data_IF_359089844177
#
_entry.id   IF_359089844177
#
_cell.length_a   1.000
_cell.length_b   1.000
_cell.length_c   1.000
_cell.angle_alpha   90.00
_cell.angle_beta   90.00
_cell.angle_gamma   90.00
#
_symmetry.space_group_name_H-M   'P 1'
#
loop_
_entity.id
_entity.type
_entity.pdbx_description
1 polymer ?
#
# COMPACT_ATOMS: atom_id res chain seq x y z
N UNK A 1 -31.30 18.24 -57.88
CA UNK A 1 -30.13 17.15 -57.31
C UNK A 1 -29.75 17.39 -56.42
N UNK A 2 -30.22 18.37 -55.25
CA UNK A 2 -29.12 18.74 -54.09
C UNK A 2 -29.98 18.06 -52.99
N UNK A 3 -31.24 17.85 -52.83
CA UNK A 3 -32.13 16.71 -51.66
C UNK A 3 -31.79 16.15 -51.27
N UNK A 4 -31.64 14.78 -52.25
CA UNK A 4 -31.10 13.93 -52.21
C UNK A 4 -29.94 13.48 -51.84
N UNK A 5 -29.57 14.22 -52.19
CA UNK A 5 -27.52 14.25 -51.53
C UNK A 5 -27.78 14.83 -50.17
N UNK A 6 -28.13 15.81 -49.57
CA UNK A 6 -28.30 16.22 -48.80
C UNK A 6 -28.83 15.43 -47.25
N UNK A 7 -30.27 14.15 -47.60
CA UNK A 7 -30.91 13.54 -47.35
C UNK A 7 -29.75 12.27 -46.64
N UNK A 8 -29.01 11.65 -48.01
CA UNK A 8 -28.10 11.31 -47.70
C UNK A 8 -26.94 10.97 -47.10
N UNK A 9 -26.39 12.57 -46.59
CA UNK A 9 -25.46 12.81 -46.32
C UNK A 9 -26.05 12.81 -44.19
N UNK A 10 -27.41 13.54 -44.57
CA UNK A 10 -27.33 13.36 -42.91
C UNK A 10 -27.73 12.06 -42.70
N UNK A 11 -28.08 10.84 -43.24
CA UNK A 11 -27.97 9.57 -43.02
C UNK A 11 -26.75 8.82 -42.72
N UNK A 12 -25.95 9.37 -43.31
CA UNK A 12 -24.56 8.72 -43.31
C UNK A 12 -23.81 9.20 -41.85
N UNK A 13 -24.09 10.24 -41.81
CA UNK A 13 -23.57 11.26 -40.49
C UNK A 13 -24.55 10.43 -39.32
N UNK A 14 -25.87 10.78 -39.19
CA UNK A 14 -26.68 9.83 -38.09
C UNK A 14 -26.10 8.28 -38.17
N UNK A 15 -25.83 7.45 -39.35
CA UNK A 15 -25.71 5.86 -39.06
C UNK A 15 -23.72 6.19 -38.30
N UNK A 16 -23.43 6.74 -38.73
CA UNK A 16 -21.58 7.15 -38.47
C UNK A 16 -21.87 7.67 -36.73
N UNK A 17 -22.91 8.51 -36.42
CA UNK A 17 -22.77 8.90 -35.04
C UNK A 17 -23.37 7.36 -34.10
N UNK A 18 -24.38 7.30 -34.47
CA UNK A 18 -24.70 5.96 -33.79
C UNK A 18 -24.05 4.86 -33.66
N UNK A 19 -22.99 4.57 -34.23
CA UNK A 19 -21.89 3.07 -34.28
C UNK A 19 -20.97 4.16 -33.24
N UNK A 20 -20.50 5.38 -33.74
CA UNK A 20 -19.50 6.09 -32.80
C UNK A 20 -20.24 5.61 -31.08
N UNK A 21 -21.43 6.04 -30.78
CA UNK A 21 -22.31 6.05 -29.67
C UNK A 21 -22.23 4.72 -29.17
N UNK A 22 -22.76 3.63 -30.03
CA UNK A 22 -22.47 2.38 -29.64
C UNK A 22 -20.91 1.67 -29.02
N UNK A 23 -19.94 1.96 -30.30
CA UNK A 23 -18.78 1.73 -29.46
C UNK A 23 -18.44 2.46 -28.22
N UNK A 24 -18.15 3.35 -27.89
CA UNK A 24 -18.45 4.36 -26.70
C UNK A 24 -18.93 3.48 -25.51
N UNK A 25 -20.42 3.31 -25.49
CA UNK A 25 -21.23 2.60 -24.74
C UNK A 25 -21.09 1.16 -24.77
N UNK A 26 -20.00 0.33 -25.48
CA UNK A 26 -19.97 -1.00 -25.51
C UNK A 26 -18.08 -0.86 -24.10
N UNK A 27 -17.63 -0.05 -25.08
CA UNK A 27 -16.62 0.22 -23.93
C UNK A 27 -16.42 0.62 -22.49
N UNK A 28 -17.77 1.62 -22.47
CA UNK A 28 -18.30 1.97 -20.95
C UNK A 28 -18.59 0.86 -20.17
N UNK A 29 -19.28 0.10 -20.59
CA UNK A 29 -19.90 -1.35 -20.38
C UNK A 29 -19.04 -2.15 -19.99
N UNK A 30 -17.48 -2.04 -20.99
CA UNK A 30 -16.46 -3.37 -20.69
C UNK A 30 -15.61 -2.73 -19.39
N UNK A 31 -15.57 -2.04 -19.43
CA UNK A 31 -14.72 -0.96 -18.14
C UNK A 31 -15.79 -1.24 -16.83
N UNK A 32 -17.29 -1.04 -16.83
CA UNK A 32 -18.04 -1.04 -15.92
C UNK A 32 -17.98 -2.40 -15.52
N UNK A 33 -17.85 -3.77 -16.07
CA UNK A 33 -17.48 -5.13 -15.76
C UNK A 33 -16.80 -5.55 -15.42
N UNK A 34 -15.41 -4.81 -15.87
CA UNK A 34 -14.06 -5.02 -15.39
C UNK A 34 -14.13 -4.31 -13.65
N UNK A 35 -14.72 -3.44 -13.54
CA UNK A 35 -14.78 -2.96 -12.04
C UNK A 35 -15.39 -3.78 -10.84
N UNK A 36 -14.56 -3.91 -9.61
CA UNK A 36 -15.11 -5.09 -8.79
C UNK A 36 -16.13 -4.22 -8.38
N UNK A 37 -17.75 -4.86 -8.01
CA UNK A 37 -18.48 -4.93 -7.63
C UNK A 37 -18.90 -4.23 -6.27
N UNK A 38 -17.91 -4.60 -5.23
CA UNK A 38 -17.85 -3.19 -4.10
C UNK A 38 -17.24 -1.79 -4.53
N UNK A 39 -17.74 -0.86 -3.22
CA UNK A 39 -17.67 0.52 -3.34
C UNK A 39 -15.94 0.74 -3.22
N UNK A 40 -15.20 -0.13 -3.35
CA UNK A 40 -13.67 0.20 -3.46
C UNK A 40 -13.63 0.10 -5.09
N UNK A 41 -14.41 -0.87 -5.81
CA UNK A 41 -14.15 -0.74 -7.23
C UNK A 41 -14.77 0.81 -7.73
N UNK A 42 -15.92 0.97 -7.31
CA UNK A 42 -16.61 2.10 -7.77
C UNK A 42 -16.58 3.37 -7.32
N UNK A 43 -15.32 3.92 -7.23
CA UNK A 43 -14.71 5.02 -6.15
C UNK A 43 -16.25 6.35 -6.57
N UNK A 44 -16.27 7.04 -7.14
CA UNK A 44 -17.35 7.91 -7.77
C UNK A 44 -19.05 7.46 -7.02
N UNK A 45 -19.31 6.52 -6.88
CA UNK A 45 -20.14 5.70 -6.22
C UNK A 45 -19.93 5.88 -4.83
N UNK A 46 -18.65 5.70 -4.27
CA UNK A 46 -18.29 5.09 -2.82
C UNK A 46 -18.29 6.78 -2.02
N UNK A 47 -17.90 7.89 -3.13
CA UNK A 47 -17.73 8.96 -2.74
C UNK A 47 -19.59 9.58 -2.53
N UNK A 48 -20.15 9.00 -3.13
CA UNK A 48 -21.40 10.05 -3.26
C UNK A 48 -22.43 9.46 -2.30
N UNK A 49 -22.21 8.21 -2.07
CA UNK A 49 -22.89 7.18 -0.94
C UNK A 49 -22.06 7.89 0.63
N UNK A 50 -20.68 8.02 0.84
CA UNK A 50 -20.46 8.66 1.79
C UNK A 50 -21.07 9.72 2.34
N UNK A 51 -21.33 11.03 1.38
CA UNK A 51 -21.62 11.86 1.91
C UNK A 51 -23.38 11.86 2.04
N UNK A 52 -24.05 10.53 2.00
CA UNK A 52 -25.28 10.64 2.26
C UNK A 52 -25.35 9.55 3.68
N UNK A 53 -24.53 8.75 4.03
CA UNK A 53 -24.41 8.49 5.05
C UNK A 53 -24.62 9.16 6.75
N UNK A 54 -25.80 9.18 7.64
CA UNK A 54 -26.13 9.97 7.94
C UNK A 54 -25.26 9.46 9.50
N UNK A 55 -24.82 10.41 10.19
CA UNK A 55 -23.87 9.82 11.60
C UNK A 55 -24.84 9.15 12.61
N UNK A 56 -24.60 8.37 12.84
CA UNK A 56 -25.56 7.69 14.07
C UNK A 56 -24.11 6.48 14.95
N UNK A 57 -24.51 6.27 15.99
CA UNK A 57 -23.87 5.56 16.81
C UNK A 57 -24.73 4.71 17.79
N UNK A 58 -24.27 3.38 17.86
CA UNK A 58 -25.08 2.28 19.04
C UNK A 58 -25.08 3.08 20.25
N UNK A 59 -26.42 3.13 21.04
CA UNK A 59 -26.30 3.14 22.34
C UNK A 59 -25.94 2.08 23.28
N UNK A 60 -25.72 2.27 24.61
CA UNK A 60 -25.07 1.12 25.24
C UNK A 60 -25.48 -0.16 25.19
N UNK A 61 -27.31 -0.10 25.16
CA UNK A 61 -27.73 -0.95 24.91
C UNK A 61 -27.38 -1.97 23.84
N UNK A 62 -27.42 -1.38 22.68
CA UNK A 62 -27.67 -2.16 21.43
C UNK A 62 -25.59 -2.41 21.04
N UNK A 63 -24.88 -1.88 21.94
CA UNK A 63 -23.61 -1.93 21.37
C UNK A 63 -23.17 -3.23 21.82
N UNK A 64 -23.47 -3.39 23.37
CA UNK A 64 -22.98 -4.74 23.77
C UNK A 64 -23.77 -6.33 22.92
N UNK A 65 -25.15 -5.50 22.42
CA UNK A 65 -26.06 -7.05 21.75
C UNK A 65 -26.06 -6.35 20.00
N UNK A 66 -25.21 -6.08 19.42
CA UNK A 66 -25.28 -5.26 18.04
C UNK A 66 -25.37 -6.48 16.98
N UNK A 67 -25.28 -7.89 17.39
CA UNK A 67 -25.39 -9.33 16.73
C UNK A 67 -26.77 -10.19 17.84
N UNK A 68 -27.37 -9.63 18.42
CA UNK A 68 -28.47 -9.75 18.92
C UNK A 68 -28.10 -11.25 20.11
N UNK A 69 -26.64 -10.66 20.62
CA UNK A 69 -26.33 -11.60 21.71
C UNK A 69 -27.72 -11.81 22.89
N UNK A 70 -27.79 -12.69 23.75
CA UNK A 70 -28.57 -12.60 25.15
C UNK A 70 -27.92 -11.75 26.03
N UNK A 71 -28.79 -11.18 27.18
CA UNK A 71 -28.69 -10.04 28.52
C UNK A 71 -27.39 -11.22 29.01
N UNK A 72 -27.31 -12.63 29.27
CA UNK A 72 -26.39 -13.05 29.59
C UNK A 72 -24.37 -12.36 29.02
N UNK A 73 -24.61 -12.83 27.76
CA UNK A 73 -23.56 -12.24 27.18
C UNK A 73 -23.20 -10.72 27.27
N UNK A 74 -24.27 -10.22 26.44
CA UNK A 74 -24.34 -8.94 27.13
C UNK A 74 -23.88 -8.10 28.03
N UNK A 75 -24.41 -8.32 29.56
CA UNK A 75 -23.29 -8.34 30.87
C UNK A 75 -21.94 -8.39 30.98
N UNK A 76 -21.62 -9.86 30.31
CA UNK A 76 -20.24 -10.55 30.66
C UNK A 76 -19.21 -9.47 29.88
N UNK A 77 -19.83 -8.84 27.80
CA UNK A 77 -19.32 -8.35 27.68
C UNK A 77 -19.16 -6.49 28.07
N UNK A 78 -20.06 -6.07 28.74
CA UNK A 78 -19.98 -4.91 29.20
C UNK A 78 -18.86 -4.94 30.46
N UNK A 79 -19.21 -5.89 31.46
CA UNK A 79 -18.18 -6.05 32.64
C UNK A 79 -16.71 -6.14 32.20
N UNK A 80 -16.38 -7.01 30.86
CA UNK A 80 -14.85 -6.63 30.13
C UNK A 80 -14.67 -5.38 29.85
N UNK A 81 -15.56 -4.84 28.96
CA UNK A 81 -15.16 -4.01 28.63
C UNK A 81 -14.69 -3.04 29.22
N UNK A 82 -15.33 -2.72 30.69
CA UNK A 82 -15.07 -1.71 31.80
C UNK A 82 -13.86 -1.93 32.25
N UNK A 83 -13.54 -3.39 32.71
CA UNK A 83 -12.52 -3.90 33.21
C UNK A 83 -11.26 -3.65 31.95
N UNK A 84 -11.47 -3.86 31.12
CA UNK A 84 -10.15 -3.55 29.92
C UNK A 84 -9.81 -2.26 30.18
N UNK A 85 -11.18 -1.06 29.89
CA UNK A 85 -11.26 0.25 29.70
C UNK A 85 -10.30 0.82 31.21
N UNK A 86 -10.47 0.43 32.57
CA UNK A 86 -9.68 0.43 33.29
C UNK A 86 -7.97 0.08 33.34
N UNK A 87 -8.20 -1.05 32.87
CA UNK A 87 -6.51 -1.48 33.05
C UNK A 87 -5.48 -0.53 32.02
N UNK A 88 -6.44 0.02 30.97
CA UNK A 88 -5.55 0.89 30.07
C UNK A 88 -5.57 2.42 30.44
N UNK A 89 -6.55 2.81 31.47
CA UNK A 89 -6.28 4.40 31.69
C UNK A 89 -5.75 4.00 32.92
N UNK A 90 -5.11 3.05 33.75
CA UNK A 90 -4.27 2.78 34.97
C UNK A 90 -2.85 2.60 34.70
N UNK A 91 -2.65 1.53 33.53
CA UNK A 91 -1.27 1.33 33.31
C UNK A 91 -0.80 2.04 31.72
N UNK A 92 -1.14 3.26 31.28
CA UNK A 92 -0.93 4.21 30.19
C UNK A 92 -1.04 5.58 30.72
N UNK A 93 -1.32 6.07 32.39
CA UNK A 93 -1.95 7.20 32.09
C UNK A 93 -1.16 8.37 31.32
N UNK A 94 0.45 8.31 31.83
CA UNK A 94 1.03 9.38 31.61
C UNK A 94 1.14 9.81 30.06
N UNK A 95 1.42 8.33 29.53
CA UNK A 95 1.12 8.25 27.69
C UNK A 95 -0.51 9.00 27.26
N UNK A 96 -1.58 8.40 28.10
CA UNK A 96 -2.66 9.01 27.45
C UNK A 96 -2.88 10.71 28.15
N UNK A 97 -2.27 11.25 29.13
CA UNK A 97 -2.52 12.19 29.32
C UNK A 97 -1.40 13.53 28.52
N UNK A 98 -0.14 12.98 27.76
CA UNK A 98 0.39 13.57 27.23
C UNK A 98 -0.29 13.36 25.52
N UNK A 99 -0.40 12.46 24.82
CA UNK A 99 -1.80 12.30 23.73
C UNK A 99 -2.85 13.26 23.79
N UNK A 100 -3.55 13.55 24.87
CA UNK A 100 -5.00 14.39 25.15
C UNK A 100 -4.13 15.79 24.81
N UNK A 101 -3.35 15.94 25.12
CA UNK A 101 -2.90 17.48 25.24
C UNK A 101 -2.92 17.79 24.23
N UNK A 102 -1.20 16.90 23.70
CA UNK A 102 -0.93 17.05 22.08
C UNK A 102 -1.96 16.83 20.90
N UNK A 103 -2.97 16.20 20.95
CA UNK A 103 -3.84 16.09 20.27
C UNK A 103 -4.97 17.99 20.20
N UNK A 104 -4.33 18.69 21.19
CA UNK A 104 -4.70 20.02 20.73
C UNK A 104 -4.52 20.55 19.90
N UNK A 105 -3.09 20.16 19.63
CA UNK A 105 -2.32 20.87 17.95
C UNK A 105 -1.73 19.61 17.04
N UNK A 106 -2.36 18.81 17.33
CA UNK A 106 -2.04 17.57 16.24
C UNK A 106 -3.23 17.31 15.92
N UNK A 107 -3.49 17.31 14.22
CA UNK A 107 -5.11 16.67 13.92
C UNK A 107 -4.88 15.64 13.57
N UNK A 108 -3.86 15.34 13.14
CA UNK A 108 -3.39 13.49 13.07
C UNK A 108 -3.73 12.52 14.13
N UNK A 109 -3.55 12.89 15.37
CA UNK A 109 -4.73 12.46 16.65
C UNK A 109 -5.33 12.56 16.26
N UNK A 110 -6.22 13.65 16.13
CA UNK A 110 -7.79 13.79 15.87
C UNK A 110 -8.53 13.07 15.06
N UNK A 111 -7.83 12.93 13.76
CA UNK A 111 -8.19 12.49 12.60
C UNK A 111 -8.00 10.86 12.90
N UNK A 112 -7.13 10.29 13.44
CA UNK A 112 -6.70 8.45 13.99
C UNK A 112 -7.98 8.51 14.92
N UNK A 113 -7.88 8.99 15.76
CA UNK A 113 -9.01 8.86 16.75
C UNK A 113 -10.52 8.89 15.92
N UNK A 114 -10.68 9.49 15.17
CA UNK A 114 -12.30 9.86 14.28
C UNK A 114 -12.35 8.45 13.53
N UNK A 115 -11.64 7.83 13.26
CA UNK A 115 -11.95 7.09 11.98
C UNK A 115 -11.75 5.51 12.14
N UNK A 116 -10.64 5.46 13.56
CA UNK A 116 -10.00 3.49 13.70
C UNK A 116 -11.05 3.06 14.05
N UNK A 117 -12.49 3.39 14.94
CA UNK A 117 -13.70 2.55 15.20
C UNK A 117 -14.29 2.90 13.81
N UNK A 118 -15.11 1.42 13.24
CA UNK A 118 -16.29 1.83 13.27
C UNK A 118 -17.15 2.66 13.48
N UNK A 119 -18.35 3.40 12.89
CA UNK A 119 -19.02 5.08 13.06
C UNK A 119 -19.70 4.09 14.02
N UNK A 120 -20.80 3.27 13.98
CA UNK A 120 -21.66 2.66 15.10
C UNK A 120 -20.99 2.12 16.43
N UNK A 121 -19.55 1.88 16.59
CA UNK A 121 -19.20 1.73 17.75
C UNK A 121 -18.01 3.20 18.57
N UNK A 122 -18.13 3.88 17.57
CA UNK A 122 -16.84 5.06 17.93
C UNK A 122 -16.94 5.56 19.38
N UNK A 123 -18.50 6.21 19.67
CA UNK A 123 -18.88 6.76 20.60
C UNK A 123 -18.21 6.30 21.98
N UNK A 124 -18.72 5.07 22.78
CA UNK A 124 -18.01 4.24 23.63
C UNK A 124 -16.80 3.72 23.66
N UNK A 125 -16.15 2.94 22.24
CA UNK A 125 -14.67 2.98 21.75
C UNK A 125 -14.06 3.80 22.38
N UNK A 126 -13.87 5.23 21.80
CA UNK A 126 -12.86 5.98 21.73
C UNK A 126 -12.90 6.94 22.79
N UNK A 127 -14.20 6.55 24.28
CA UNK A 127 -13.95 7.10 25.27
C UNK A 127 -13.38 6.07 26.43
N UNK A 128 -13.52 5.05 26.31
CA UNK A 128 -13.00 3.64 27.08
C UNK A 128 -11.61 3.61 26.27
N UNK A 129 -11.48 3.54 25.47
CA UNK A 129 -10.33 2.87 24.73
C UNK A 129 -9.45 3.94 24.18
N UNK A 130 -8.73 4.96 25.10
CA UNK A 130 -7.97 6.42 24.06
C UNK A 130 -6.84 5.56 23.36
N UNK A 131 -6.68 5.88 22.26
CA UNK A 131 -5.20 5.47 22.18
C UNK A 131 -4.14 6.60 22.26
N UNK A 132 -2.95 5.64 23.14
CA UNK A 132 -1.30 6.65 23.33
C UNK A 132 -0.66 6.07 22.21
N UNK A 133 -0.52 7.56 21.92
CA UNK A 133 0.41 7.89 20.44
C UNK A 133 2.13 8.33 20.71
N UNK A 134 2.56 8.49 21.88
CA UNK A 134 3.96 8.56 22.57
C UNK A 134 4.34 6.89 23.05
N UNK A 135 6.12 7.04 22.28
CA UNK A 135 7.20 5.76 22.73
C UNK A 135 7.67 6.81 23.55
N UNK A 136 8.38 6.28 24.32
CA UNK A 136 9.48 6.84 24.65
C UNK A 136 10.78 6.28 24.50
N UNK A 137 11.03 4.73 23.73
CA UNK A 137 12.27 4.13 23.51
C UNK A 137 11.73 2.85 22.94
N UNK A 138 13.15 2.21 22.09
CA UNK A 138 12.64 1.27 21.18
C UNK A 138 14.15 0.18 21.21
N UNK A 139 13.38 -1.22 21.60
CA UNK A 139 14.73 -2.29 21.73
C UNK A 139 14.66 -3.53 21.60
N UNK A 140 15.41 -3.78 20.81
CA UNK A 140 15.32 -5.14 19.64
C UNK A 140 14.11 -4.80 18.54
N UNK A 141 12.90 -5.51 19.16
CA UNK A 141 11.49 -5.65 18.52
C UNK A 141 10.44 -5.33 19.57
N UNK A 142 10.91 -4.50 20.53
CA UNK A 142 9.91 -3.89 21.43
C UNK A 142 9.75 -2.18 20.91
N UNK A 143 9.16 -1.75 21.81
CA UNK A 143 8.61 -0.41 21.84
C UNK A 143 8.34 -0.14 23.40
N UNK A 144 9.10 0.77 24.27
CA UNK A 144 8.11 1.19 25.48
C UNK A 144 7.59 2.81 25.19
N UNK A 145 6.69 2.50 26.05
CA UNK A 145 5.80 3.70 26.19
C UNK A 145 6.37 4.70 27.27
N UNK A 146 5.72 6.18 27.55
CA UNK A 146 6.01 7.20 28.44
C UNK A 146 5.41 6.15 30.28
N UNK A 147 5.05 5.44 30.41
CA UNK A 147 4.90 4.71 31.43
C UNK A 147 5.52 3.95 31.76
N UNK A 148 6.35 3.52 30.66
CA UNK A 148 7.87 2.21 30.81
C UNK A 148 6.41 0.87 30.55
N UNK A 149 5.65 0.65 29.80
CA UNK A 149 5.44 -0.75 29.39
C UNK A 149 5.94 -1.06 28.20
N UNK A 150 6.75 -1.73 28.27
CA UNK A 150 7.43 -2.80 27.04
C UNK A 150 6.06 -3.69 26.29
N UNK A 151 6.32 -3.03 25.14
CA UNK A 151 5.61 -4.21 23.84
C UNK A 151 5.90 -4.30 22.49
N UNK A 152 5.74 -5.56 22.42
CA UNK A 152 6.46 -6.18 20.93
C UNK A 152 5.57 -5.42 19.93
N UNK A 153 6.28 -4.68 19.05
CA UNK A 153 6.14 -4.11 17.79
C UNK A 153 5.67 -4.86 16.89
N UNK A 154 4.51 -5.31 16.54
CA UNK A 154 4.01 -5.98 15.60
C UNK A 154 3.71 -5.41 14.17
N UNK A 155 3.57 -4.20 14.27
CA UNK A 155 3.00 -3.29 12.92
C UNK A 155 4.60 -3.06 12.14
N UNK A 156 5.75 -3.40 12.99
CA UNK A 156 6.84 -3.29 12.68
C UNK A 156 7.45 -1.53 11.78
N UNK A 157 6.52 -0.50 12.18
CA UNK A 157 6.53 0.75 11.97
C UNK A 157 6.05 0.76 10.59
N UNK A 158 4.95 0.02 10.69
CA UNK A 158 4.20 -0.19 8.90
C UNK A 158 5.26 -0.76 7.81
N UNK A 159 5.77 -1.92 8.24
CA UNK A 159 7.13 -2.72 7.71
C UNK A 159 8.30 -2.02 7.58
N UNK A 160 8.32 -1.06 7.83
CA UNK A 160 10.00 -0.36 8.20
C UNK A 160 10.99 -1.12 9.12
N UNK A 161 10.62 -1.54 9.79
CA UNK A 161 11.67 -2.33 11.02
C UNK A 161 11.55 -3.77 10.63
N UNK A 162 12.19 -3.78 9.50
CA UNK A 162 11.62 -5.42 9.45
C UNK A 162 12.52 -6.48 10.01
N UNK A 163 13.71 -5.82 10.08
CA UNK A 163 14.97 -6.40 10.76
C UNK A 163 14.85 -6.10 12.44
N UNK A 164 14.57 -5.61 12.73
CA UNK A 164 14.25 -4.91 14.55
C UNK A 164 15.00 -3.09 14.45
N UNK A 165 14.43 -2.85 15.51
CA UNK A 165 14.64 -1.64 15.47
C UNK A 165 16.24 -1.28 16.41
N UNK A 166 17.06 -2.13 16.66
CA UNK A 166 18.73 -1.65 16.73
C UNK A 166 18.96 -1.99 15.88
N UNK A 167 18.80 -2.78 14.72
CA UNK A 167 19.47 -2.41 13.37
C UNK A 167 19.84 -1.49 12.63
N UNK A 168 18.45 -0.97 12.40
CA UNK A 168 18.23 0.39 11.69
C UNK A 168 18.85 1.68 13.01
N UNK A 169 19.03 1.49 14.26
CA UNK A 169 19.49 2.10 15.03
C UNK A 169 20.94 2.42 14.21
N UNK A 170 21.58 1.12 14.47
CA UNK A 170 23.25 1.07 13.84
C UNK A 170 22.99 1.05 12.31
N UNK A 171 22.53 1.39 11.44
CA UNK A 171 22.65 1.74 9.74
C UNK A 171 22.69 3.41 10.09
N UNK A 172 21.76 4.02 11.00
CA UNK A 172 21.75 5.51 10.76
C UNK A 172 22.93 5.87 11.59
N UNK A 173 23.40 5.22 12.82
CA UNK A 173 24.70 5.60 13.18
C UNK A 173 25.94 5.55 12.67
N UNK A 174 26.23 4.37 12.27
CA UNK A 174 27.33 4.16 10.92
C UNK A 174 26.84 5.06 9.78
N UNK A 175 26.07 5.21 8.88
CA UNK A 175 25.42 5.92 7.72
C UNK A 175 25.83 7.18 8.18
N UNK A 176 25.91 8.19 9.41
CA UNK A 176 25.81 9.56 9.83
C UNK A 176 27.46 9.69 10.10
N UNK A 177 27.97 8.89 10.59
CA UNK A 177 29.87 8.92 10.80
C UNK A 177 30.36 8.62 9.85
N UNK A 178 30.03 7.90 8.46
CA UNK A 178 30.65 7.48 7.09
C UNK A 178 30.15 9.36 6.15
N UNK A 179 29.20 9.92 6.47
CA UNK A 179 28.79 11.30 5.87
C UNK A 179 29.27 12.76 6.51
N UNK A 180 29.48 12.35 8.22
CA UNK A 180 30.26 13.35 8.99
C UNK A 180 30.76 15.11 8.30
N UNK A 181 31.53 14.28 7.75
CA UNK A 181 32.79 15.08 7.13
C UNK A 181 31.91 16.32 5.93
N UNK A 182 30.99 15.14 5.34
CA UNK A 182 30.04 16.21 4.36
C UNK A 182 28.98 16.83 4.78
N UNK A 183 28.43 16.27 5.72
CA UNK A 183 27.39 16.97 6.16
C UNK A 183 25.79 17.04 5.69
N UNK A 184 25.49 18.65 5.46
CA UNK A 184 24.08 18.27 5.12
C UNK A 184 24.16 18.69 3.69
N UNK A 185 25.06 18.52 2.78
CA UNK A 185 25.43 18.67 1.44
C UNK A 185 24.16 18.32 0.14
N UNK A 186 23.67 19.32 -0.63
CA UNK A 186 22.26 18.52 -1.35
C UNK A 186 22.55 19.32 -2.69
N UNK A 187 22.52 18.83 -3.85
CA UNK A 187 22.33 18.89 -5.05
C UNK A 187 23.70 18.31 -5.95
N UNK A 188 24.32 17.84 -4.64
CA UNK A 188 25.25 16.90 -5.62
C UNK A 188 25.53 15.53 -4.65
N UNK A 189 26.10 14.26 -5.18
CA UNK A 189 26.10 13.24 -4.46
C UNK A 189 27.18 13.09 -3.56
N UNK A 190 26.81 12.31 -2.44
CA UNK A 190 28.41 11.42 -1.60
C UNK A 190 28.58 10.03 -2.42
N UNK A 191 29.69 9.62 -2.75
CA UNK A 191 30.39 9.16 -3.48
C UNK A 191 29.18 7.45 -3.51
N UNK A 192 29.42 6.87 -2.00
CA UNK A 192 28.67 5.99 -1.79
C UNK A 192 27.39 5.86 -2.15
N UNK A 193 26.25 6.52 -3.54
CA UNK A 193 25.51 6.48 -4.02
C UNK A 193 25.84 5.87 -5.04
N UNK A 194 26.91 5.38 -5.74
CA UNK A 194 27.33 4.82 -6.81
C UNK A 194 26.84 3.53 -6.55
N UNK A 195 27.54 2.96 -5.59
CA UNK A 195 27.52 1.21 -4.81
C UNK A 195 25.43 1.17 -4.20
N UNK A 196 25.30 2.02 -3.81
CA UNK A 196 23.86 2.13 -3.43
C UNK A 196 22.60 1.42 -4.85
N UNK A 197 23.25 2.89 -5.97
CA UNK A 197 22.54 2.23 -7.45
C UNK A 197 23.14 1.08 -7.53
N UNK A 198 24.71 0.43 -8.14
CA UNK A 198 24.52 -0.61 -8.09
C UNK A 198 23.59 -1.71 -7.87
N UNK A 199 23.79 -1.92 -6.18
CA UNK A 199 23.09 -3.00 -5.68
C UNK A 199 21.59 -2.40 -5.70
N UNK A 200 21.08 -1.68 -6.07
CA UNK A 200 19.53 -1.69 -6.14
C UNK A 200 19.12 -2.04 -7.77
N UNK A 201 20.43 -1.15 -8.76
CA UNK A 201 20.38 -2.12 -9.83
C UNK A 201 20.44 -3.58 -10.09
N UNK A 202 21.28 -4.56 -9.90
CA UNK A 202 21.46 -5.53 -9.69
C UNK A 202 20.06 -6.38 -8.65
N UNK A 203 19.87 -5.86 -7.57
CA UNK A 203 18.85 -6.54 -7.03
C UNK A 203 17.55 -6.27 -7.77
N UNK A 204 17.21 -5.57 -8.37
CA UNK A 204 15.82 -5.07 -8.90
C UNK A 204 15.98 -5.64 -10.26
N UNK A 205 17.14 -6.17 -11.37
CA UNK A 205 17.20 -6.50 -12.81
C UNK A 205 16.75 -5.41 -13.66
N UNK A 206 17.46 -3.95 -13.36
CA UNK A 206 17.49 -2.81 -14.12
C UNK A 206 17.89 -2.13 -13.98
N UNK A 207 18.94 -1.26 -14.89
CA UNK A 207 19.51 -0.45 -15.75
C UNK A 207 19.76 0.80 -14.45
N UNK A 208 18.52 1.54 -14.45
CA UNK A 208 18.54 2.86 -13.52
C UNK A 208 17.34 2.80 -12.45
N UNK A 209 18.42 3.68 -11.86
CA UNK A 209 17.79 4.43 -9.89
C UNK A 209 17.24 5.85 -10.08
N UNK A 210 16.41 6.19 -9.24
CA UNK A 210 16.33 7.50 -9.00
C UNK A 210 15.49 7.59 -7.90
N UNK A 211 16.03 8.69 -6.66
CA UNK A 211 15.71 8.46 -5.48
C UNK A 211 14.79 9.88 -4.74
N UNK A 212 13.66 9.90 -4.36
CA UNK A 212 12.88 10.30 -3.74
C UNK A 212 12.38 10.41 -2.21
N UNK A 213 11.90 11.14 -1.71
CA UNK A 213 11.71 11.74 -0.59
C UNK A 213 10.66 10.83 0.17
N UNK A 214 9.67 9.69 -0.36
CA UNK A 214 8.93 8.93 0.12
C UNK A 214 8.25 7.75 -1.09
N UNK A 215 7.57 6.74 -0.67
CA UNK A 215 7.36 5.86 -1.52
C UNK A 215 5.86 6.66 -2.11
N UNK A 216 4.99 7.37 -1.82
CA UNK A 216 4.35 7.97 -2.61
C UNK A 216 4.83 8.84 -3.89
N UNK A 217 6.13 9.73 -3.32
CA UNK A 217 6.86 10.42 -4.85
C UNK A 217 7.39 9.24 -5.44
N UNK A 218 8.08 8.61 -5.48
CA UNK A 218 8.10 7.11 -5.91
C UNK A 218 7.42 6.46 -7.04
N UNK A 219 6.27 6.56 -6.51
CA UNK A 219 5.09 6.03 -7.27
C UNK A 219 4.52 7.17 -8.29
N UNK A 220 4.43 8.82 -7.77
CA UNK A 220 4.01 9.22 -8.82
C UNK A 220 5.06 9.85 -9.83
N UNK A 221 6.48 9.30 -10.12
CA UNK A 221 7.56 9.46 -10.43
C UNK A 221 7.43 8.26 -11.62
N UNK A 222 7.17 7.25 -11.22
CA UNK A 222 7.26 6.18 -12.01
C UNK A 222 5.73 6.40 -12.55
N UNK A 223 4.61 6.52 -12.65
CA UNK A 223 3.48 6.98 -13.44
C UNK A 223 3.70 8.03 -14.71
N UNK A 224 4.98 8.91 -13.83
CA UNK A 224 4.86 10.22 -14.68
C UNK A 224 6.01 9.77 -15.63
N UNK A 225 6.78 8.66 -15.81
CA UNK A 225 7.71 8.72 -16.41
C UNK A 225 7.11 7.25 -17.29
N UNK A 226 5.97 6.59 -17.13
CA UNK A 226 4.92 5.39 -17.75
C UNK A 226 4.20 6.51 -18.72
N UNK A 227 3.93 7.55 -18.39
CA UNK A 227 2.54 8.87 -19.25
C UNK A 227 3.80 9.43 -20.15
N UNK A 228 4.65 9.61 -19.63
CA UNK A 228 6.15 11.11 -20.84
C UNK A 228 6.30 9.65 -21.84
N UNK A 229 6.39 8.47 -21.41
CA UNK A 229 7.06 7.54 -22.54
C UNK A 229 6.51 7.06 -23.27
N UNK A 230 5.13 6.58 -22.62
CA UNK A 230 3.88 6.05 -23.95
C UNK A 230 2.94 7.18 -24.36
N UNK A 231 3.16 8.23 -24.10
CA UNK A 231 1.84 9.10 -24.81
C UNK A 231 0.92 8.94 -24.31
N UNK A 232 0.68 7.87 -23.39
CA UNK A 232 -0.72 8.03 -22.82
C UNK A 232 -1.34 8.57 -21.37
N UNK A 233 -2.67 8.61 -21.76
CA UNK A 233 -2.48 9.47 -20.05
C UNK A 233 -3.23 8.72 -18.78
N UNK A 234 -3.08 7.88 -18.98
CA UNK A 234 -4.66 6.84 -18.12
C UNK A 234 -3.86 6.25 -17.58
N UNK A 235 -3.73 5.80 -16.03
CA UNK A 235 -3.02 4.84 -15.52
C UNK A 235 -4.33 3.77 -14.91
N UNK A 236 -4.33 2.40 -15.12
CA UNK A 236 -4.60 1.71 -14.33
C UNK A 236 -4.16 1.29 -12.94
N UNK A 237 -4.92 0.97 -11.80
CA UNK A 237 -4.63 0.37 -10.42
C UNK A 237 -5.94 -0.49 -9.68
N UNK A 238 -5.36 -1.31 -9.46
CA UNK A 238 -6.14 -2.60 -8.89
C UNK A 238 -7.34 -2.44 -7.69
N UNK A 239 -7.97 -2.64 -7.39
CA UNK A 239 -9.07 -2.77 -6.29
C UNK A 239 -8.46 -3.03 -5.16
N UNK A 240 -8.56 -1.82 -3.90
CA UNK A 240 -8.17 -2.47 -2.39
C UNK A 240 -6.36 -1.81 -2.75
N UNK A 241 -6.00 -1.96 -3.61
CA UNK A 241 -4.64 -1.38 -3.24
C UNK A 241 -4.41 -0.02 -2.89
N UNK A 242 -3.12 -0.11 -2.35
CA UNK A 242 -2.59 1.09 -1.36
C UNK A 242 -1.46 1.62 -1.97
N UNK A 243 -1.17 3.01 -2.79
CA UNK A 243 -0.09 3.16 -3.71
C UNK A 243 0.45 4.55 -3.23
N UNK A 244 0.36 4.79 -1.76
CA UNK A 244 0.30 6.25 -1.90
C UNK A 244 -1.29 7.13 -1.18
N UNK A 245 -1.18 8.33 -1.61
CA UNK A 245 -2.14 9.34 -1.08
C UNK A 245 -2.04 10.32 -2.09
N UNK A 246 -1.63 10.49 -2.90
CA UNK A 246 -1.57 10.77 -4.08
C UNK A 246 -3.04 10.80 -4.75
N UNK A 247 -3.50 12.18 -5.62
CA UNK A 247 -4.83 11.93 -5.91
C UNK A 247 -5.05 10.80 -7.25
N UNK A 248 -4.47 10.61 -8.03
CA UNK A 248 -4.51 9.54 -9.08
C UNK A 248 -5.06 8.32 -8.22
N UNK A 249 -3.70 7.96 -7.16
CA UNK A 249 -3.88 6.62 -6.49
C UNK A 249 -4.90 6.63 -5.79
N UNK A 250 -5.78 7.57 -4.80
CA UNK A 250 -6.25 7.42 -3.98
C UNK A 250 -7.73 8.33 -4.83
N UNK A 251 -8.59 7.69 -5.32
CA UNK A 251 -9.86 8.11 -5.93
C UNK A 251 -10.97 8.30 -5.06
N UNK A 252 -10.56 7.16 -3.93
CA UNK A 252 -11.99 6.95 -3.24
C UNK A 252 -12.51 8.30 -2.00
N UNK A 253 -13.18 7.29 -0.72
CA UNK A 253 -13.36 8.18 0.56
C UNK A 253 -12.51 8.43 0.98
N UNK A 254 -11.78 10.26 1.69
CA UNK A 254 -10.98 10.49 1.82
C UNK A 254 -10.16 11.28 0.75
N UNK A 255 -10.54 11.59 -0.47
CA UNK A 255 -9.94 12.42 -1.25
C UNK A 255 -11.62 13.08 -1.64
N UNK A 256 -11.44 14.61 -1.76
CA UNK A 256 -12.00 16.04 -1.90
C UNK A 256 -12.58 15.81 -4.41
N UNK A 257 -11.40 14.97 -4.47
CA UNK A 257 -11.54 15.44 -6.01
C UNK A 257 -11.53 14.08 -6.30
N UNK A 258 -12.66 13.72 -7.39
CA UNK A 258 -12.16 12.92 -8.43
C UNK A 258 -11.45 12.92 -9.24
N UNK A 259 -10.69 11.22 -9.16
CA UNK A 259 -9.82 10.80 -10.13
C UNK A 259 -10.09 10.81 -11.70
N UNK A 260 -9.40 11.64 -12.54
CA UNK A 260 -9.99 12.14 -14.07
C UNK A 260 -9.06 11.13 -15.14
N UNK A 261 -8.06 10.61 -14.62
CA UNK A 261 -7.20 9.66 -15.61
C UNK A 261 -6.64 8.40 -15.14
N UNK A 262 -7.95 7.82 -14.45
CA UNK A 262 -7.63 6.67 -13.50
C UNK A 262 -8.59 5.64 -13.60
N UNK A 263 -8.31 4.23 -14.44
CA UNK A 263 -9.17 3.18 -13.98
C UNK A 263 -9.03 2.61 -12.85
N UNK A 264 -10.23 2.16 -11.52
CA UNK A 264 -9.79 1.07 -10.74
C UNK A 264 -10.59 -0.14 -11.11
N UNK A 265 -9.70 -0.78 -11.46
CA UNK A 265 -10.26 -2.49 -12.28
C UNK A 265 -10.19 -3.28 -11.46
N UNK A 266 -10.49 -4.48 -10.91
CA UNK A 266 -10.83 -5.76 -10.30
C UNK A 266 -9.20 -6.28 -10.68
N UNK A 267 -8.89 -6.83 -9.36
CA UNK A 267 -7.62 -7.76 -9.29
C UNK A 267 -7.97 -8.88 -9.81
N UNK A 268 -7.04 -10.17 -10.31
CA UNK A 268 -7.81 -11.30 -10.50
C UNK A 268 -8.84 -11.40 -11.53
N UNK A 269 -9.04 -10.81 -12.88
CA UNK A 269 -9.97 -10.62 -13.10
C UNK A 269 -10.08 -10.55 -14.77
N UNK A 270 -10.11 -11.47 -15.48
CA UNK A 270 -9.96 -11.86 -16.55
C UNK A 270 -11.05 -10.53 -17.32
N UNK A 271 -12.01 -9.76 -16.68
CA UNK A 271 -12.59 -8.71 -17.52
C UNK A 271 -11.39 -7.39 -17.40
N UNK A 272 -10.94 -7.44 -16.57
CA UNK A 272 -9.53 -6.44 -16.13
C UNK A 272 -8.50 -6.79 -17.39
N UNK A 273 -7.94 -7.68 -17.97
CA UNK A 273 -7.04 -8.00 -18.74
C UNK A 273 -7.77 -8.08 -20.36
N UNK A 274 -9.27 -7.72 -20.63
CA UNK A 274 -9.64 -7.78 -21.56
C UNK A 274 -9.78 -5.87 -22.00
N UNK A 275 -9.96 -5.58 -20.57
CA UNK A 275 -10.02 -3.80 -21.04
C UNK A 275 -8.36 -3.67 -21.28
N UNK A 276 -7.46 -4.05 -20.77
CA UNK A 276 -6.01 -3.98 -20.89
C UNK A 276 -5.57 -4.12 -22.83
N UNK A 277 -6.20 -5.23 -23.31
CA UNK A 277 -6.15 -5.45 -24.39
C UNK A 277 -6.50 -4.88 -25.34
N UNK A 278 -8.02 -4.05 -24.92
CA UNK A 278 -8.46 -2.99 -25.67
C UNK A 278 -8.32 -1.95 -26.19
N UNK A 279 -8.25 -1.40 -25.10
CA UNK A 279 -7.78 0.20 -24.64
C UNK A 279 -6.15 0.62 -25.15
N UNK A 280 -6.14 1.84 -25.66
CA UNK A 280 -4.99 2.28 -26.23
C UNK A 280 -4.22 3.78 -25.38
N UNK A 281 -5.19 4.28 -24.46
CA UNK A 281 -5.07 5.51 -23.69
C UNK A 281 -4.17 4.74 -22.51
N UNK A 282 -3.80 4.20 -22.17
CA UNK A 282 -3.63 3.02 -20.51
C UNK A 282 -2.02 3.43 -20.88
N UNK A 283 -1.30 4.42 -20.04
CA UNK A 283 0.15 4.41 -19.55
C UNK A 283 0.44 3.21 -19.00
N UNK A 284 -0.10 3.17 -17.91
CA UNK A 284 0.87 1.84 -17.12
C UNK A 284 -0.46 1.16 -16.01
N UNK A 285 -0.09 0.32 -15.76
CA UNK A 285 -0.58 -0.67 -14.62
C UNK A 285 0.00 -0.49 -13.34
N UNK A 286 -0.40 -0.41 -12.12
CA UNK A 286 -0.20 -0.44 -11.35
C UNK A 286 0.00 -1.74 -9.98
N UNK A 287 0.66 -2.24 -9.81
CA UNK A 287 0.38 -3.88 -8.83
C UNK A 287 0.78 -2.99 -7.87
N UNK A 288 0.21 -3.79 -6.75
CA UNK A 288 0.65 -3.97 -5.19
C UNK A 288 0.73 -5.34 -4.73
N UNK A 289 1.83 -6.17 -4.71
CA UNK A 289 2.36 -7.45 -4.65
C UNK A 289 1.46 -7.65 -3.50
N UNK A 290 1.43 -6.82 -2.69
CA UNK A 290 0.77 -7.73 -0.87
C UNK A 290 -0.84 -8.19 -1.16
N UNK A 291 -1.72 -7.45 -1.97
CA UNK A 291 -2.63 -7.48 -2.34
C UNK A 291 -2.96 -9.63 -3.08
N UNK A 292 -2.22 -10.09 -2.96
CA UNK A 292 -2.22 -11.39 -3.02
C UNK A 292 -3.01 -12.08 -1.68
N UNK A 293 -2.68 -11.23 -0.73
CA UNK A 293 -3.08 -11.28 0.81
C UNK A 293 -4.70 -10.92 0.97
N UNK A 294 -5.42 -9.94 0.26
CA UNK A 294 -6.62 -9.59 -0.04
C UNK A 294 -7.02 -9.22 -1.26
N UNK A 295 -6.54 -9.68 -2.49
CA UNK A 295 -7.48 -9.16 -3.71
C UNK A 295 -8.56 -8.69 -3.49
N UNK A 296 -8.91 -6.98 -4.14
CA UNK A 296 -9.91 -6.34 -4.51
C UNK A 296 -10.45 -5.64 -2.63
N UNK A 297 -9.71 -6.13 -1.99
CA UNK A 297 -10.21 -5.44 -0.34
C UNK A 297 -8.83 -4.55 -0.29
N UNK A 298 -8.92 -3.42 0.65
CA UNK A 298 -8.26 -2.80 1.29
C UNK A 298 -7.35 -3.30 2.21
N UNK A 299 -5.57 -3.08 2.38
CA UNK A 299 -5.16 -3.89 3.35
C UNK A 299 -5.49 -3.26 4.36
N UNK A 300 -5.46 -4.33 5.73
CA UNK A 300 -5.43 -4.95 7.23
C UNK A 300 -4.98 -3.36 7.38
N UNK A 301 -5.68 -2.71 8.30
CA UNK A 301 -4.58 -1.79 9.02
C UNK A 301 -4.55 -1.61 10.34
N UNK A 302 -3.48 -1.69 10.89
CA UNK A 302 -3.46 -1.94 12.06
C UNK A 302 -3.77 -0.84 13.48
N UNK A 303 -4.35 0.14 12.61
CA UNK A 303 -4.72 1.38 13.38
C UNK A 303 -6.36 1.28 13.39
N UNK A 304 -6.66 0.11 12.60
CA UNK A 304 -8.03 0.43 12.54
C UNK A 304 -8.67 -1.00 12.74
N UNK A 305 -10.04 -1.23 13.55
CA UNK A 305 -10.45 -1.95 14.32
C UNK A 305 -11.51 -2.33 13.11
N UNK A 306 -11.23 -2.50 12.03
CA UNK A 306 -11.72 -2.88 11.14
C UNK A 306 -11.25 -4.35 10.48
N UNK A 307 -11.19 -5.02 10.30
CA UNK A 307 -10.94 -6.22 10.01
C UNK A 307 -11.84 -7.17 9.50
N UNK A 308 -11.57 -7.40 8.09
CA UNK A 308 -12.06 -8.64 7.25
C UNK A 308 -12.75 -9.92 7.48
N UNK A 309 -13.37 -10.40 6.17
CA UNK A 309 -13.81 -11.18 6.02
C UNK A 309 -12.91 -12.56 6.31
N UNK A 310 -13.81 -13.86 6.33
CA UNK A 310 -13.02 -15.29 6.44
C UNK A 310 -12.16 -15.56 5.13
N UNK A 311 -12.05 -14.71 3.88
CA UNK A 311 -11.22 -14.81 2.91
C UNK A 311 -10.18 -15.08 3.08
N UNK A 312 -9.20 -16.19 3.06
CA UNK A 312 -7.80 -16.77 2.95
C UNK A 312 -7.59 -15.93 1.40
N UNK A 313 -6.57 -15.05 1.71
CA UNK A 313 -5.55 -14.52 0.15
C UNK A 313 -5.52 -15.64 -0.53
N UNK A 314 -5.33 -15.25 -1.86
CA UNK A 314 -5.50 -16.25 -3.08
C UNK A 314 -3.76 -16.63 -2.79
N UNK A 315 -3.55 -17.88 -2.62
CA UNK A 315 -2.13 -18.67 -2.94
C UNK A 315 -1.47 -18.41 -3.87
N UNK A 316 0.03 -18.05 -3.35
CA UNK A 316 1.01 -17.67 -4.01
C UNK A 316 1.27 -18.15 -5.70
N UNK A 317 0.97 -19.77 -6.19
CA UNK A 317 0.84 -19.68 -7.11
C UNK A 317 -0.27 -19.10 -8.47
N UNK A 318 -1.28 -19.05 -7.15
CA UNK A 318 -2.62 -18.52 -8.06
C UNK A 318 -2.60 -17.21 -8.52
N UNK A 319 -1.76 -16.60 -7.61
CA UNK A 319 -1.53 -14.50 -7.72
C UNK A 319 -0.29 -14.67 -8.64
N UNK A 320 1.19 -15.56 -8.81
CA UNK A 320 2.08 -15.61 -9.78
C UNK A 320 1.72 -15.93 -11.17
N UNK A 321 0.74 -16.81 -11.46
CA UNK A 321 -0.21 -17.19 -12.50
C UNK A 321 -0.98 -15.75 -13.05
N UNK A 322 -1.39 -14.58 -12.51
CA UNK A 322 -2.30 -14.05 -12.85
C UNK A 322 -1.28 -12.81 -13.18
N UNK A 323 -0.54 -12.38 -12.39
CA UNK A 323 0.59 -11.55 -12.43
C UNK A 323 1.50 -11.80 -14.20
N UNK A 324 1.73 -12.94 -14.30
CA UNK A 324 2.18 -13.73 -15.86
C UNK A 324 1.26 -13.10 -16.87
N UNK A 325 -0.15 -13.34 -16.79
CA UNK A 325 -0.94 -13.16 -17.83
C UNK A 325 -1.04 -11.68 -17.98
N UNK A 326 -0.84 -10.56 -16.52
CA UNK A 326 -1.00 -9.29 -16.47
C UNK A 326 0.47 -8.68 -17.38
N UNK A 327 1.34 -9.30 -16.95
CA UNK A 327 2.72 -8.91 -17.45
C UNK A 327 2.72 -8.98 -19.09
N UNK A 328 2.19 -10.40 -19.59
CA UNK A 328 2.15 -10.71 -20.94
C UNK A 328 1.36 -9.55 -22.05
N UNK A 329 0.18 -9.39 -21.21
CA UNK A 329 -0.48 -8.40 -21.72
C UNK A 329 -0.29 -7.01 -21.68
N UNK A 330 0.48 -6.60 -20.62
CA UNK A 330 1.31 -5.46 -20.84
C UNK A 330 2.28 -5.22 -21.86
N UNK A 331 2.92 -6.16 -22.36
CA UNK A 331 3.93 -5.94 -23.02
C UNK A 331 3.47 -6.49 -24.74
N UNK A 332 2.22 -6.89 -25.07
CA UNK A 332 1.50 -7.24 -25.76
C UNK A 332 1.23 -5.57 -26.38
N UNK A 333 0.90 -4.88 -25.52
CA UNK A 333 0.21 -3.61 -25.39
C UNK A 333 1.14 -2.23 -25.21
N UNK A 334 2.36 -2.66 -24.96
CA UNK A 334 3.07 -1.10 -24.60
C UNK A 334 2.55 -0.56 -23.21
N UNK A 335 1.96 -1.31 -22.72
CA UNK A 335 1.47 -0.70 -21.51
C UNK A 335 2.63 -1.04 -20.22
N UNK A 336 3.33 -0.07 -19.59
CA UNK A 336 4.14 0.07 -18.65
C UNK A 336 3.87 -0.78 -17.50
N UNK A 337 4.30 -1.97 -16.95
CA UNK A 337 3.98 -2.56 -15.73
C UNK A 337 4.88 -2.11 -14.52
N UNK A 338 4.28 -1.48 -13.55
CA UNK A 338 4.56 -0.83 -12.47
C UNK A 338 4.46 -1.81 -11.19
N UNK A 339 5.62 -2.42 -10.69
CA UNK A 339 5.36 -3.19 -9.24
C UNK A 339 5.80 -2.26 -8.14
N UNK A 340 4.42 -1.70 -7.10
CA UNK A 340 5.12 -1.02 -6.10
C UNK A 340 5.61 -2.43 -4.81
N UNK A 341 6.65 -2.18 -4.83
CA UNK A 341 7.59 -2.79 -4.18
C UNK A 341 7.79 -2.33 -2.34
N UNK A 342 6.93 -0.86 -2.00
CA UNK A 342 7.28 -0.35 -0.96
C UNK A 342 7.56 -0.85 0.14
N UNK A 343 6.35 -1.82 0.28
CA UNK A 343 6.09 -2.64 1.55
C UNK A 343 6.40 -3.96 1.60
N UNK A 344 7.14 -5.02 0.51
CA UNK A 344 7.08 -6.01 -0.21
C UNK A 344 8.66 -6.36 -0.68
N UNK A 345 9.10 -5.04 -0.57
CA UNK A 345 10.60 -5.47 -1.58
C UNK A 345 11.58 -5.79 -0.06
N UNK A 346 12.47 -6.52 -0.26
CA UNK A 346 13.36 -6.87 0.67
C UNK A 346 12.79 -7.52 1.81
N UNK A 347 11.47 -7.92 1.74
CA UNK A 347 10.38 -8.81 2.60
C UNK A 347 10.28 -10.08 2.01
N UNK A 348 9.58 -10.28 0.88
CA UNK A 348 8.98 -11.28 0.21
C UNK A 348 10.43 -12.39 0.34
N UNK A 349 10.98 -11.85 -0.42
CA UNK A 349 12.66 -11.98 -1.35
C UNK A 349 13.72 -11.03 -0.99
N UNK A 350 15.01 -11.81 -1.62
CA UNK A 350 16.09 -11.03 -1.55
C UNK A 350 15.54 -10.12 -2.86
N UNK A 351 15.27 -10.36 -4.34
CA UNK A 351 15.21 -9.67 -5.23
C UNK A 351 13.33 -8.90 -4.90
N UNK A 352 12.61 -9.16 -3.92
CA UNK A 352 11.28 -9.12 -3.96
C UNK A 352 10.46 -9.61 -4.27
N UNK A 353 9.30 -8.30 -4.67
CA UNK A 353 8.42 -9.42 -5.27
C UNK A 353 8.32 -10.09 -6.77
N UNK A 354 8.66 -9.57 -7.63
CA UNK A 354 9.84 -9.86 -8.55
C UNK A 354 10.43 -11.57 -8.47
N UNK A 355 11.16 -11.62 -7.79
CA UNK A 355 11.78 -12.74 -7.49
C UNK A 355 10.49 -13.69 -7.08
N UNK A 356 10.12 -13.65 -6.21
CA UNK A 356 8.83 -13.96 -5.37
C UNK A 356 7.73 -14.56 -6.20
N UNK A 357 7.13 -13.69 -6.93
CA UNK A 357 6.25 -14.61 -8.10
C UNK A 357 6.65 -14.53 -9.42
N UNK A 358 8.13 -14.60 -9.49
CA UNK A 358 8.65 -14.73 -10.91
C UNK A 358 8.53 -14.02 -12.36
N UNK A 359 7.91 -12.30 -12.23
CA UNK A 359 7.37 -11.47 -13.18
C UNK A 359 8.49 -10.25 -13.14
N UNK A 360 8.70 -10.23 -14.07
CA UNK A 360 9.43 -8.97 -14.10
C UNK A 360 8.83 -7.68 -14.73
N UNK A 361 8.68 -6.60 -13.38
CA UNK A 361 8.10 -5.45 -13.54
C UNK A 361 9.01 -4.92 -14.73
N UNK A 362 8.62 -3.47 -15.79
CA UNK A 362 8.98 -2.26 -16.36
C UNK A 362 9.50 -1.31 -15.29
N UNK A 363 8.99 -0.91 -14.18
CA UNK A 363 9.66 -0.08 -13.12
C UNK A 363 8.95 -0.38 -12.08
N UNK A 364 9.82 -0.39 -10.69
CA UNK A 364 9.64 -1.24 -9.32
C UNK A 364 10.21 0.26 -8.60
N UNK A 365 9.03 0.23 -7.65
CA UNK A 365 9.29 1.38 -6.56
C UNK A 365 9.64 0.56 -5.12
N UNK A 366 10.54 1.26 -4.50
CA UNK A 366 11.12 0.97 -3.32
C UNK A 366 10.78 2.14 -2.12
N UNK A 367 10.81 1.58 -1.24
CA UNK A 367 10.97 2.81 0.06
C UNK A 367 10.79 1.87 1.43
N UNK A 368 10.27 2.30 2.66
CA UNK A 368 10.90 2.01 3.90
C UNK A 368 11.60 1.49 4.31
N UNK A 369 11.89 -0.12 4.33
CA UNK A 369 13.18 -0.64 5.04
C UNK A 369 14.33 -0.25 4.02
N UNK A 370 14.36 -0.31 2.93
CA UNK A 370 15.25 0.46 1.97
C UNK A 370 16.20 1.41 2.66
N UNK A 371 15.60 2.77 3.27
CA UNK A 371 16.03 3.78 3.72
C UNK A 371 16.81 3.57 4.95
N UNK A 372 17.12 1.85 5.75
CA UNK A 372 18.35 2.31 6.76
C UNK A 372 17.48 2.85 7.73
N UNK A 373 16.11 3.37 7.60
CA UNK A 373 15.66 3.63 8.94
C UNK A 373 15.28 5.04 8.75
N UNK A 374 15.35 5.96 7.74
CA UNK A 374 15.41 7.10 6.33
C UNK A 374 14.13 7.22 6.10
N UNK A 375 13.86 8.54 5.61
CA UNK A 375 12.66 8.39 4.74
C UNK A 375 13.36 8.15 3.63
N UNK A 376 12.91 7.18 2.67
CA UNK A 376 13.32 7.42 0.66
C UNK A 376 12.20 6.94 0.00
N UNK A 377 11.96 7.17 -0.97
CA UNK A 377 11.36 6.39 -2.04
C UNK A 377 12.50 6.18 -3.41
N UNK A 378 12.35 5.14 -3.88
CA UNK A 378 13.27 4.66 -4.96
C UNK A 378 12.13 4.50 -6.38
N UNK A 379 12.95 4.36 -7.39
CA UNK A 379 12.25 3.87 -8.77
C UNK A 379 13.46 3.18 -9.64
N UNK A 380 13.53 1.95 -9.74
CA UNK A 380 14.62 1.70 -10.09
C UNK A 380 13.50 0.96 -12.03
N UNK A 381 14.33 1.20 -12.97
CA UNK A 381 13.75 1.10 -14.15
C UNK A 381 14.50 0.50 -15.24
N UNK A 382 14.26 0.30 -16.52
CA UNK A 382 15.05 0.02 -17.63
C UNK A 382 15.57 1.49 -18.64
N UNK A 383 16.60 1.50 -18.99
CA UNK A 383 17.08 2.90 -19.39
C UNK A 383 16.03 3.67 -20.19
N UNK A 384 15.55 2.74 -21.26
CA UNK A 384 14.52 3.76 -21.81
C UNK A 384 13.14 3.96 -21.12
N UNK A 385 12.75 3.81 -19.78
CA UNK A 385 12.00 4.36 -19.33
C UNK A 385 12.39 5.60 -18.25
N UNK A 386 13.58 5.20 -18.10
CA UNK A 386 14.64 6.25 -16.90
C UNK A 386 14.55 7.20 -17.26
N UNK A 387 14.92 7.23 -19.07
CA UNK A 387 15.28 8.58 -19.39
C UNK A 387 14.45 9.87 -19.12
N UNK A 388 15.34 10.68 -18.74
CA UNK A 388 14.11 12.12 -18.34
C UNK A 388 14.10 13.28 -19.52
N UNK A 389 14.36 12.86 -20.63
CA UNK A 389 14.86 14.12 -22.04
C UNK A 389 14.95 13.35 -22.94
N UNK A 390 14.86 13.83 -24.24
CA UNK A 390 15.11 13.30 -25.68
C UNK A 390 16.04 14.14 -26.25
N UNK A 391 16.72 13.30 -26.57
CA UNK A 391 18.12 13.69 -27.34
C UNK A 391 18.13 14.85 -28.22
N UNK A 392 16.75 14.55 -29.17
CA UNK A 392 16.40 15.27 -30.36
C UNK A 392 15.60 16.53 -30.16
N UNK A 393 15.28 16.63 -28.94
CA UNK A 393 14.52 17.64 -28.23
C UNK A 393 14.24 18.06 -27.23
N UNK A 394 15.09 19.12 -27.33
CA UNK A 394 16.06 19.60 -25.77
C UNK A 394 15.09 20.00 -24.57
N UNK A 395 13.99 20.78 -25.73
CA UNK A 395 13.06 20.98 -24.54
C UNK A 395 11.54 19.75 -24.18
N UNK A 396 11.67 18.82 -24.61
CA UNK A 396 10.91 18.07 -24.37
C UNK A 396 11.99 17.21 -22.98
N UNK A 397 11.51 17.10 -21.54
CA UNK A 397 11.69 16.87 -20.41
C UNK A 397 10.96 16.38 -19.76
N UNK A 398 10.98 15.02 -18.98
CA UNK A 398 9.93 14.56 -17.86
C UNK A 398 10.94 15.14 -16.40
N UNK A 399 10.03 16.38 -16.29
CA UNK A 399 10.90 16.99 -14.67
C UNK A 399 10.06 16.68 -13.53
N UNK A 400 10.81 16.26 -12.77
CA UNK A 400 10.52 16.23 -10.82
C UNK A 400 11.93 16.43 -10.51
N UNK A 401 12.11 16.94 -9.50
CA UNK A 401 13.12 17.55 -8.66
C UNK A 401 12.88 17.36 -7.08
N UNK A 402 13.45 17.29 -6.59
CA UNK A 402 13.22 16.89 -4.97
C UNK A 402 14.33 17.63 -4.04
N UNK A 403 14.57 18.40 -3.24
CA UNK A 403 15.65 18.95 -2.93
C UNK A 403 16.76 18.04 -1.56
N UNK A 404 15.60 17.17 -1.05
CA UNK A 404 16.23 16.30 -0.12
C UNK A 404 16.72 14.67 -0.91
N UNK A 405 16.29 14.35 -2.42
CA UNK A 405 15.80 13.26 -2.78
C UNK A 405 17.46 12.17 -2.83
N UNK A 406 18.36 13.00 -2.39
CA UNK A 406 19.90 12.63 -1.99
C UNK A 406 20.82 12.93 -0.89
N UNK A 407 19.86 13.00 0.25
CA UNK A 407 20.33 13.68 1.73
C UNK A 407 21.50 12.72 2.00
N UNK A 408 22.89 12.87 2.52
CA UNK A 408 23.84 12.05 2.99
C UNK A 408 23.62 11.06 3.47
N UNK A 409 22.66 11.22 4.61
CA UNK A 409 22.51 10.83 5.80
C UNK A 409 21.29 9.54 5.76
N UNK A 410 20.42 9.56 4.85
CA UNK A 410 20.06 8.69 4.24
C UNK A 410 20.52 8.00 3.24
N UNK A 411 21.15 7.96 2.17
CA UNK A 411 22.24 7.52 1.31
C UNK A 411 22.57 6.61 2.41
N UNK A 412 23.63 7.50 3.44
CA UNK A 412 24.62 6.73 4.14
C UNK A 412 23.60 5.26 4.37
N UNK A 413 22.69 5.11 5.07
CA UNK A 413 22.27 4.75 6.51
C UNK A 413 21.39 3.74 5.17
N UNK A 414 20.90 4.12 3.90
CA UNK A 414 20.81 2.55 3.05
C UNK A 414 21.50 1.83 2.36
N UNK A 415 23.05 3.12 2.24
CA UNK A 415 24.59 1.61 1.66
C UNK A 415 24.34 0.62 2.88
N UNK A 416 24.32 1.01 3.96
CA UNK A 416 24.84 -0.27 5.68
C UNK A 416 23.52 -1.17 4.73
N UNK A 417 22.25 -0.83 5.05
CA UNK A 417 21.48 -1.49 5.21
C UNK A 417 21.38 -2.20 3.67
N UNK A 418 21.44 -1.52 2.61
CA UNK A 418 21.87 -2.79 1.20
C UNK A 418 23.47 -3.59 1.66
N UNK A 419 24.25 -3.18 2.18
CA UNK A 419 25.45 -4.19 2.24
C UNK A 419 24.93 -5.46 3.21
N UNK A 420 24.42 -5.05 4.25
CA UNK A 420 24.09 -6.21 5.22
C UNK A 420 22.67 -6.99 3.92
N UNK A 421 22.53 -6.35 3.45
CA UNK A 421 21.77 -7.68 2.34
C UNK A 421 22.51 -8.97 1.64
N UNK A 422 23.85 -8.63 1.99
CA UNK A 422 25.00 -9.62 1.17
C UNK A 422 25.50 -10.05 1.97
N UNK A 423 25.28 -9.91 3.38
CA UNK A 423 26.53 -11.00 4.57
C UNK A 423 25.47 -12.51 4.48
N UNK A 424 26.46 -13.34 4.68
CA UNK A 424 25.96 -14.92 4.77
C UNK A 424 25.18 -15.03 5.44
N UNK A 425 25.02 -14.36 6.73
CA UNK A 425 23.88 -14.12 7.45
C UNK A 425 22.53 -13.85 7.12
N UNK A 426 22.27 -12.79 5.90
CA UNK A 426 21.36 -12.54 6.01
C UNK A 426 20.71 -13.16 4.61
N UNK A 427 21.25 -14.13 3.57
CA UNK A 427 20.97 -14.46 2.36
C UNK A 427 20.75 -15.98 3.54
N UNK A 428 21.14 -16.30 4.16
CA UNK A 428 20.73 -17.36 4.94
C UNK A 428 19.00 -17.15 5.22
N UNK A 429 18.28 -16.43 5.83
CA UNK A 429 17.13 -15.72 6.61
C UNK A 429 16.67 -16.16 5.09
N UNK A 430 16.62 -15.68 3.51
CA UNK A 430 15.46 -15.76 3.10
C UNK A 430 15.19 -17.43 2.35
N UNK A 431 16.40 -17.95 2.50
CA UNK A 431 16.54 -19.74 2.20
C UNK A 431 15.39 -20.30 2.43
N UNK A 432 14.98 -20.49 3.72
CA UNK A 432 13.85 -21.24 4.24
C UNK A 432 12.47 -20.26 4.62
N UNK A 433 12.32 -18.84 4.31
CA UNK A 433 11.56 -17.74 4.55
C UNK A 433 9.78 -18.07 4.94
N UNK A 434 9.50 -18.79 3.51
CA UNK A 434 8.12 -18.99 3.37
C UNK A 434 7.72 -20.54 4.32
N UNK A 435 8.57 -21.55 4.38
CA UNK A 435 8.45 -22.59 4.67
C UNK A 435 8.26 -22.30 6.61
N UNK A 436 9.48 -21.62 6.97
CA UNK A 436 9.54 -20.72 8.58
C UNK A 436 8.11 -20.30 8.78
N UNK A 437 7.59 -19.27 8.02
CA UNK A 437 6.45 -18.96 8.41
C UNK A 437 4.73 -19.75 8.08
N UNK A 438 4.78 -20.69 6.82
CA UNK A 438 4.24 -22.00 7.18
C UNK A 438 3.97 -22.64 8.54
N UNK A 439 5.35 -23.11 8.84
CA UNK A 439 5.44 -23.98 10.05
C UNK A 439 4.73 -23.13 11.51
N UNK A 440 5.02 -21.77 11.64
CA UNK A 440 4.38 -20.87 12.70
C UNK A 440 2.81 -20.49 12.53
N UNK A 441 2.78 -20.44 11.43
CA UNK A 441 0.94 -20.02 11.11
C UNK A 441 0.24 -21.33 11.52
N UNK A 442 0.59 -22.24 11.04
CA UNK A 442 -0.08 -23.87 11.11
C UNK A 442 0.71 -23.91 12.55
N UNK A 443 1.37 -24.07 13.37
CA UNK A 443 1.49 -24.05 14.70
C UNK A 443 -0.06 -23.15 15.97
N UNK A 444 0.27 -21.93 15.15
CA UNK A 444 -0.36 -20.63 15.64
C UNK A 444 -2.01 -21.40 15.70
N UNK A 445 -2.26 -21.70 14.26
CA UNK A 445 -3.86 -22.15 14.09
C UNK A 445 -4.17 -23.08 14.67
N UNK A 446 -3.45 -24.69 15.13
CA UNK A 446 -3.72 -25.54 15.91
C UNK A 446 -4.08 -25.28 16.99
N UNK A 447 -3.09 -24.02 17.87
CA UNK A 447 -3.53 -24.26 19.04
C UNK A 447 -4.52 -23.37 19.24
N UNK A 448 -5.03 -22.34 18.60
CA UNK A 448 -6.19 -21.36 18.78
C UNK A 448 -7.19 -22.31 18.28
N UNK A 449 -7.28 -23.58 17.49
CA UNK A 449 -8.26 -24.38 17.18
C UNK A 449 -8.48 -25.20 18.28
N UNK A 450 -7.59 -26.00 18.80
CA UNK A 450 -7.94 -26.45 20.12
C UNK A 450 -7.88 -25.76 21.14
N UNK A 451 -8.19 -24.82 21.41
CA UNK A 451 -8.89 -23.70 22.61
C UNK A 451 -10.40 -23.54 21.95
N UNK A 452 -10.84 -23.49 21.30
CA UNK A 452 -12.09 -23.47 20.34
C UNK A 452 -12.04 -21.94 19.83
N UNK A 453 -11.01 -21.28 19.48
CA UNK A 453 -11.03 -19.96 19.63
C UNK A 453 -12.04 -19.59 17.59
N UNK A 454 -12.37 -18.37 17.83
CA UNK A 454 -13.05 -18.34 16.88
C UNK A 454 -12.29 -17.88 15.46
N UNK A 455 -11.10 -17.83 15.97
CA UNK A 455 -10.13 -16.84 15.05
C UNK A 455 -9.16 -18.06 14.81
N UNK A 456 -8.13 -17.42 13.18
CA UNK A 456 -7.13 -17.80 12.57
C UNK A 456 -6.33 -16.81 12.01
N UNK A 457 -4.93 -17.14 12.11
CA UNK A 457 -4.03 -16.24 10.88
C UNK A 457 -3.38 -16.88 9.69
N UNK A 458 -3.24 -16.40 9.12
CA UNK A 458 -2.99 -16.02 7.25
C UNK A 458 -1.90 -15.32 7.09
N UNK A 459 -1.44 -15.62 6.07
CA UNK A 459 0.21 -14.41 5.61
C UNK A 459 0.44 -14.96 4.49
N UNK A 460 1.11 -13.90 3.60
CA UNK A 460 1.96 -13.54 2.93
C UNK A 460 3.94 -13.39 3.24
N UNK A 461 4.11 -14.48 3.32
CA UNK A 461 5.60 -14.63 4.31
C UNK A 461 5.29 -14.19 5.74
N UNK A 462 5.98 -13.39 5.70
CA UNK A 462 6.33 -12.38 6.83
C UNK A 462 5.15 -11.41 7.30
N UNK A 463 4.45 -11.23 6.45
CA UNK A 463 3.41 -10.25 6.33
C UNK A 463 1.70 -11.20 6.97
N UNK A 464 1.30 -11.28 8.03
CA UNK A 464 0.13 -12.08 8.66
C UNK A 464 -0.45 -11.17 9.23
N UNK A 465 -2.12 -11.44 9.37
CA UNK A 465 -3.27 -11.01 9.70
C UNK A 465 -4.56 -12.08 10.46
N UNK A 466 -4.89 -11.28 11.45
CA UNK A 466 -5.85 -12.60 11.65
C UNK A 466 -7.53 -12.42 11.21
N UNK A 467 -7.50 -13.68 11.06
CA UNK A 467 -9.18 -13.45 10.53
C UNK A 467 -10.22 -14.25 11.27
N UNK A 468 -11.71 -13.65 11.86
CA UNK A 468 -12.66 -14.51 12.60
C UNK A 468 -13.23 -15.41 11.52
N UNK A 469 -13.37 -16.55 12.11
CA UNK A 469 -13.49 -17.65 11.17
C UNK A 469 -15.16 -18.00 11.28
N UNK A 470 -15.79 -17.38 12.03
CA UNK A 470 -17.40 -17.16 12.49
C UNK A 470 -17.70 -15.91 12.35
N UNK A 471 -19.22 -15.26 11.58
CA UNK A 471 -19.71 -14.05 12.35
C UNK A 471 -20.48 -13.99 13.90
N UNK A 472 -20.49 -12.84 14.11
CA UNK A 472 -20.72 -12.74 15.76
C UNK A 472 -22.33 -12.84 15.41
#
# INVERSE_FOLDING_TARGET
MDLGIAAALGLVLGVSLLAVLAVKARARLALSRAKHRSLGGHSRLSRRIAALVPGYSFDDARFFRADDASAEVAGRRRAEFERLSRLFRTRYQRTLDQTKEAARHISDLQFTESYRVPFQFSRLARTSFPMGSFLASSEGVKVTDLDGNASYDLTGSYGVNLLGYDFYKACMDRGAERVDALGPVLGSYPSLVADNVARLARISGKDEVSFHMSGTEAVMQAVRLARYHTGRSHLVRLCGAYHGWWGDVQPGVGNPLPAHETYTLADMSEATLEVLRRRNDIACVLVNPSQALYPNHGAPADSTLVHSRPDAGVGRAAYAAWLKELRAVCSERGIVLIFDEIFVGFRLALGGAQEYFGVEADLVTYGKTVGGGLPVGVVCGHHRYMKRFRDDRPADVCFARGTFNSHPYVMAAMNEFLRHLDTPQMQALYRDLDATWDRRTAALNRRLAERGLPVQVTHLSSIWTVCYTRSS
#
